data_IF_963522443787
#
_entry.id   IF_963522443787
#
_cell.length_a   1.000
_cell.length_b   1.000
_cell.length_c   1.000
_cell.angle_alpha   90.00
_cell.angle_beta   90.00
_cell.angle_gamma   90.00
#
_symmetry.space_group_name_H-M   'P 1'
#
loop_
_entity.id
_entity.type
_entity.pdbx_description
1 polymer ?
#
# COMPACT_ATOMS: atom_id res chain seq x y z
N UNK A 1 13.27 48.90 1.62
CA UNK A 1 14.29 47.92 0.80
C UNK A 1 14.40 46.71 1.63
N UNK A 2 13.75 45.44 1.52
CA UNK A 2 13.72 44.29 2.60
C UNK A 2 14.67 43.44 2.06
N UNK A 3 15.74 43.13 2.49
CA UNK A 3 17.19 42.27 1.77
C UNK A 3 16.78 40.77 2.18
N UNK A 4 16.44 39.94 1.33
CA UNK A 4 17.25 38.62 1.67
C UNK A 4 16.39 37.61 2.40
N UNK A 5 15.75 36.74 2.04
CA UNK A 5 15.50 35.25 2.27
C UNK A 5 16.76 34.87 2.60
N UNK A 6 16.79 34.34 3.37
CA UNK A 6 18.00 32.97 3.95
C UNK A 6 17.20 31.57 3.87
N UNK A 7 18.01 31.47 2.26
CA UNK A 7 17.53 29.54 2.18
C UNK A 7 17.64 28.74 3.30
N UNK A 8 16.52 27.63 3.08
CA UNK A 8 16.26 27.00 4.31
C UNK A 8 17.44 25.84 3.90
N UNK A 9 18.21 25.23 4.48
CA UNK A 9 19.16 24.43 4.76
C UNK A 9 18.65 23.31 4.83
N UNK A 10 17.68 22.40 3.93
CA UNK A 10 17.66 21.26 3.42
C UNK A 10 18.78 20.05 4.44
N UNK A 11 18.69 19.91 5.66
CA UNK A 11 19.64 18.99 6.23
C UNK A 11 19.93 17.91 5.62
N UNK A 12 20.65 17.22 5.24
CA UNK A 12 20.90 16.94 4.49
C UNK A 12 21.09 15.21 4.77
N UNK A 13 19.95 14.47 4.36
CA UNK A 13 19.72 13.59 4.97
C UNK A 13 20.68 12.15 5.23
N UNK A 14 21.15 11.81 6.60
CA UNK A 14 22.19 11.48 6.62
C UNK A 14 22.05 9.80 6.72
N UNK A 15 22.10 9.00 5.08
CA UNK A 15 21.66 7.83 4.85
C UNK A 15 23.34 7.15 5.63
N UNK A 16 22.97 6.54 7.07
CA UNK A 16 23.90 5.68 7.48
C UNK A 16 23.71 3.65 7.23
N UNK A 17 24.66 3.09 6.82
CA UNK A 17 25.25 2.01 6.57
C UNK A 17 25.00 0.86 7.85
N UNK A 18 24.40 1.24 8.81
CA UNK A 18 24.27 0.92 10.15
C UNK A 18 23.00 -0.26 9.77
N UNK A 19 23.11 -1.64 10.00
CA UNK A 19 22.22 -2.77 9.68
C UNK A 19 21.14 -2.79 10.84
N UNK A 20 21.91 -2.38 12.01
CA UNK A 20 21.11 -2.06 13.32
C UNK A 20 20.26 -0.36 13.65
N UNK A 21 19.62 -0.47 13.00
CA UNK A 21 18.68 1.03 13.02
C UNK A 21 17.28 -0.18 13.59
N UNK A 22 16.37 1.10 14.58
CA UNK A 22 15.82 1.25 15.42
C UNK A 22 14.42 0.33 14.57
N UNK A 23 14.26 1.07 13.18
CA UNK A 23 13.07 0.74 12.14
C UNK A 23 13.62 -0.48 11.85
N UNK A 24 14.71 -0.97 11.16
CA UNK A 24 15.63 -2.43 10.92
C UNK A 24 14.83 -3.69 11.94
N UNK A 25 14.73 -3.43 13.02
CA UNK A 25 14.90 -4.28 13.90
C UNK A 25 12.69 -4.51 14.35
N UNK A 26 12.64 -3.44 14.01
CA UNK A 26 10.77 -3.53 13.95
C UNK A 26 10.69 -4.05 12.77
N UNK A 27 10.66 -3.92 11.50
CA UNK A 27 10.69 -4.46 10.57
C UNK A 27 10.45 -5.95 10.09
N UNK A 28 12.03 -6.33 10.82
CA UNK A 28 12.46 -7.60 11.25
C UNK A 28 11.71 -8.51 12.27
N UNK A 29 11.50 -7.68 13.21
CA UNK A 29 10.09 -8.20 14.62
C UNK A 29 8.85 -8.68 14.10
N UNK A 30 7.88 -7.81 12.53
CA UNK A 30 7.08 -7.70 11.89
C UNK A 30 7.13 -8.99 11.13
N UNK A 31 8.21 -9.22 10.31
CA UNK A 31 8.52 -10.18 9.35
C UNK A 31 7.81 -11.31 10.21
N UNK A 32 8.65 -11.67 11.41
CA UNK A 32 8.86 -13.17 12.84
C UNK A 32 7.23 -12.89 12.89
N UNK A 33 6.75 -11.63 13.02
CA UNK A 33 4.81 -11.60 13.48
C UNK A 33 4.68 -12.20 12.76
N UNK A 34 4.40 -12.42 11.18
CA UNK A 34 3.47 -12.66 10.39
C UNK A 34 3.26 -14.34 10.26
N UNK A 35 4.12 -15.10 10.28
CA UNK A 35 4.15 -16.71 10.51
C UNK A 35 3.10 -17.26 11.86
N UNK A 36 3.53 -16.22 13.25
CA UNK A 36 2.85 -16.43 13.99
C UNK A 36 1.55 -16.02 14.33
N UNK A 37 1.05 -15.15 13.72
CA UNK A 37 -0.34 -14.81 13.49
C UNK A 37 -1.14 -16.16 12.42
N UNK A 38 -0.17 -16.11 11.31
CA UNK A 38 -1.32 -17.26 10.72
C UNK A 38 -1.28 -18.49 11.65
N UNK A 39 -0.21 -18.97 11.97
CA UNK A 39 0.12 -20.15 13.21
C UNK A 39 -1.43 -19.68 14.42
N UNK A 40 -1.68 -19.15 14.69
CA UNK A 40 -3.05 -18.67 15.66
C UNK A 40 -3.96 -18.61 14.69
N UNK A 41 -4.13 -18.07 13.77
CA UNK A 41 -5.35 -18.10 13.35
C UNK A 41 -5.75 -19.66 12.62
N UNK A 42 -4.65 -20.25 12.13
CA UNK A 42 -4.88 -21.59 12.18
C UNK A 42 -5.31 -22.87 12.96
N UNK A 43 -4.77 -22.29 14.30
CA UNK A 43 -5.04 -22.76 15.26
C UNK A 43 -6.61 -22.63 16.26
N UNK A 44 -7.27 -21.65 15.53
CA UNK A 44 -8.49 -21.29 15.47
C UNK A 44 -8.45 -20.17 16.58
N UNK A 45 -7.17 -19.62 17.19
CA UNK A 45 -7.36 -18.34 18.23
C UNK A 45 -7.43 -17.04 17.60
N UNK A 46 -8.78 -16.78 17.04
CA UNK A 46 -9.18 -15.45 16.39
C UNK A 46 -8.65 -14.36 17.18
N UNK A 47 -8.98 -13.91 18.44
CA UNK A 47 -8.59 -12.88 19.12
C UNK A 47 -6.91 -12.65 19.26
N UNK A 48 -6.50 -13.44 18.93
CA UNK A 48 -4.64 -13.44 19.72
C UNK A 48 -4.15 -13.37 18.35
N UNK A 49 -4.62 -14.10 16.77
CA UNK A 49 -4.42 -13.91 15.49
C UNK A 49 -4.65 -12.31 15.32
N UNK A 50 -5.52 -11.72 15.77
CA UNK A 50 -6.09 -10.51 15.06
C UNK A 50 -4.80 -9.31 16.17
N UNK A 51 -4.86 -9.69 17.32
CA UNK A 51 -4.42 -8.97 18.28
C UNK A 51 -3.00 -8.70 17.57
N UNK A 52 -1.96 -10.05 17.53
CA UNK A 52 -0.58 -10.38 16.63
C UNK A 52 -0.44 -9.65 15.09
N UNK A 53 -1.66 -9.78 13.97
CA UNK A 53 -2.09 -8.96 13.04
C UNK A 53 -1.73 -7.37 13.20
N UNK A 54 -2.91 -6.93 14.12
CA UNK A 54 -3.16 -5.52 14.42
C UNK A 54 -2.05 -4.96 15.35
N UNK A 55 -1.07 -5.85 16.04
CA UNK A 55 0.33 -4.91 16.25
C UNK A 55 1.51 -4.61 15.28
N UNK A 56 1.41 -5.74 14.45
CA UNK A 56 2.16 -5.63 13.42
C UNK A 56 2.42 -4.60 12.39
N UNK A 57 1.01 -4.28 12.22
CA UNK A 57 0.10 -3.41 11.18
C UNK A 57 0.29 -1.59 12.26
N UNK A 58 0.54 -1.39 13.11
CA UNK A 58 -0.04 -0.47 14.10
C UNK A 58 1.55 -0.28 13.99
N UNK A 59 2.51 -1.04 14.53
CA UNK A 59 4.13 -0.82 14.44
C UNK A 59 4.62 -0.14 13.47
N UNK A 60 4.22 -0.65 11.93
CA UNK A 60 4.60 -0.50 11.36
C UNK A 60 4.18 1.68 11.09
N UNK A 61 3.33 1.76 11.02
CA UNK A 61 2.73 3.20 11.46
C UNK A 61 3.27 4.36 12.13
N UNK A 62 3.82 3.57 13.27
CA UNK A 62 4.67 4.31 14.09
C UNK A 62 6.20 4.09 14.40
N UNK A 63 6.67 3.56 13.64
CA UNK A 63 8.20 3.53 12.54
C UNK A 63 8.40 4.56 11.51
N UNK A 64 7.16 4.43 10.89
CA UNK A 64 7.37 5.68 9.57
C UNK A 64 7.07 6.98 10.31
N UNK A 65 6.67 6.77 11.37
CA UNK A 65 6.30 8.48 11.94
C UNK A 65 7.47 8.71 12.79
N UNK A 66 8.27 7.31 13.72
CA UNK A 66 9.45 8.05 13.97
C UNK A 66 11.03 7.96 13.31
N UNK A 67 11.17 7.63 12.53
CA UNK A 67 11.97 7.48 11.59
C UNK A 67 12.00 8.89 10.66
N UNK A 68 10.79 9.54 10.43
CA UNK A 68 10.79 10.54 9.83
C UNK A 68 11.05 11.62 11.06
N UNK A 69 11.28 11.59 12.00
CA UNK A 69 11.81 12.29 12.92
C UNK A 69 12.77 12.49 13.50
N UNK A 70 13.34 11.23 13.09
CA UNK A 70 15.09 10.78 13.71
C UNK A 70 16.25 10.73 12.13
N UNK A 71 15.81 11.53 11.20
CA UNK A 71 16.62 11.98 9.76
C UNK A 71 17.55 10.43 9.84
N UNK A 72 17.46 9.35 10.41
CA UNK A 72 18.29 8.16 9.84
C UNK A 72 17.55 7.16 9.41
N UNK A 73 17.98 7.41 8.24
CA UNK A 73 17.17 6.48 7.09
C UNK A 73 18.46 5.35 6.39
N UNK A 74 17.98 4.09 6.31
CA UNK A 74 19.22 3.07 6.21
C UNK A 74 18.83 3.00 4.91
N UNK A 75 19.59 2.60 3.86
CA UNK A 75 19.54 2.50 2.99
C UNK A 75 18.92 0.83 2.61
N UNK A 76 19.15 -0.20 3.34
CA UNK A 76 18.14 -1.48 3.65
C UNK A 76 16.92 -1.31 4.12
N UNK A 77 16.39 -0.46 5.31
CA UNK A 77 15.36 -0.35 5.52
C UNK A 77 14.19 0.64 4.65
N UNK A 78 15.02 1.32 3.73
CA UNK A 78 14.26 1.65 2.43
C UNK A 78 13.67 0.52 1.33
N UNK A 79 14.35 -0.51 1.38
CA UNK A 79 13.69 -1.74 0.76
C UNK A 79 13.16 -2.82 1.52
N UNK A 80 13.34 -2.86 2.76
CA UNK A 80 12.61 -3.83 3.72
C UNK A 80 11.16 -3.66 4.19
N UNK A 81 11.18 -2.22 4.59
CA UNK A 81 10.03 -1.75 5.10
C UNK A 81 8.63 -2.01 3.98
N UNK A 82 8.81 -1.51 2.77
CA UNK A 82 7.73 -1.46 2.10
C UNK A 82 7.27 -3.13 1.78
N UNK A 83 8.73 -4.04 1.79
CA UNK A 83 8.24 -5.56 1.05
C UNK A 83 8.11 -5.58 2.40
N UNK A 84 8.17 -5.87 3.82
CA UNK A 84 7.41 -6.26 4.96
C UNK A 84 5.78 -6.16 5.09
N UNK A 85 5.99 -4.59 4.68
CA UNK A 85 4.44 -4.04 4.47
C UNK A 85 3.49 -5.09 3.74
N UNK A 86 4.26 -4.94 2.74
CA UNK A 86 3.36 -6.15 1.07
C UNK A 86 3.18 -7.35 1.69
N UNK A 87 4.35 -7.98 2.52
CA UNK A 87 3.76 -9.52 2.96
C UNK A 87 2.84 -9.71 4.04
N UNK A 88 2.84 -8.24 5.26
CA UNK A 88 1.50 -8.00 5.99
C UNK A 88 0.59 -8.55 5.18
N UNK A 89 0.34 -7.27 4.39
CA UNK A 89 -0.81 -7.37 3.43
C UNK A 89 -1.29 -8.62 2.99
N UNK A 90 -0.67 -8.80 2.14
CA UNK A 90 -0.51 -10.26 1.51
C UNK A 90 -1.19 -11.62 2.21
N UNK A 91 -0.05 -11.69 3.30
CA UNK A 91 -0.89 -12.64 4.20
C UNK A 91 -1.79 -12.58 5.13
N UNK A 92 -2.09 -11.20 5.45
CA UNK A 92 -3.45 -10.44 6.08
C UNK A 92 -4.76 -11.36 5.60
N UNK A 93 -4.64 -10.87 3.88
CA UNK A 93 -5.68 -10.93 2.97
C UNK A 93 -5.81 -12.71 2.61
N UNK A 94 -4.56 -13.57 2.49
CA UNK A 94 -4.61 -14.83 2.39
C UNK A 94 -5.26 -15.74 3.33
N UNK A 95 -4.75 -15.10 4.72
CA UNK A 95 -5.33 -15.85 6.26
C UNK A 95 -6.72 -15.97 6.52
N UNK A 96 -7.19 -14.79 5.87
CA UNK A 96 -8.82 -14.33 6.00
C UNK A 96 -9.84 -15.43 5.33
N UNK A 97 -8.75 -15.48 3.98
CA UNK A 97 -9.48 -16.86 2.78
C UNK A 97 -9.13 -18.05 3.04
N UNK A 98 -7.60 -18.67 4.02
CA UNK A 98 -7.57 -19.90 4.63
C UNK A 98 -8.88 -19.99 5.37
N UNK A 99 -9.98 -18.98 6.39
CA UNK A 99 -11.03 -19.36 6.92
C UNK A 99 -12.16 -19.55 6.61
N UNK A 100 -12.13 -19.16 4.92
CA UNK A 100 -13.43 -19.23 4.22
C UNK A 100 -14.08 -17.66 4.59
N UNK A 101 -13.40 -16.70 4.98
CA UNK A 101 -14.35 -15.68 5.70
C UNK A 101 -14.29 -14.86 4.43
N UNK A 102 -13.91 -14.81 3.04
CA UNK A 102 -13.79 -13.70 2.27
C UNK A 102 -13.69 -14.91 0.64
N UNK A 103 -14.60 -14.28 -0.44
CA UNK A 103 -14.24 -15.24 -1.49
C UNK A 103 -13.10 -14.30 -2.10
N UNK A 104 -12.48 -15.56 -2.91
CA UNK A 104 -11.24 -15.34 -4.00
C UNK A 104 -11.33 -13.80 -4.55
N UNK A 105 -12.83 -13.60 -5.35
CA UNK A 105 -11.95 -12.11 -5.72
C UNK A 105 -11.74 -11.33 -5.52
N UNK A 106 -12.00 -10.71 -4.18
CA UNK A 106 -11.58 -9.56 -3.21
C UNK A 106 -10.27 -10.14 -2.81
N UNK A 107 -9.34 -11.10 -2.95
CA UNK A 107 -7.91 -11.01 -2.64
C UNK A 107 -7.33 -10.68 -4.17
N UNK A 108 -8.10 -11.38 -5.22
CA UNK A 108 -7.77 -11.06 -6.73
C UNK A 108 -7.44 -9.40 -6.85
N UNK A 109 -8.30 -8.72 -6.96
CA UNK A 109 -8.52 -7.40 -7.01
C UNK A 109 -7.73 -6.63 -5.83
N UNK A 110 -7.51 -6.89 -4.66
CA UNK A 110 -6.28 -6.27 -3.81
C UNK A 110 -4.92 -6.72 -4.16
N UNK A 111 -4.67 -7.76 -4.67
CA UNK A 111 -3.60 -8.43 -4.97
C UNK A 111 -2.59 -7.65 -6.43
N UNK A 112 -4.05 -7.96 -7.31
CA UNK A 112 -3.46 -7.43 -8.66
C UNK A 112 -3.53 -5.59 -8.69
N UNK A 113 -4.52 -5.12 -7.89
CA UNK A 113 -4.29 -3.62 -8.09
C UNK A 113 -2.89 -2.89 -6.90
N UNK A 114 -2.52 -3.92 -6.38
CA UNK A 114 -1.12 -3.73 -5.56
C UNK A 114 0.06 -3.68 -6.61
N UNK A 115 -0.12 -4.98 -7.28
CA UNK A 115 1.02 -5.05 -8.45
C UNK A 115 0.92 -4.18 -9.14
N UNK A 116 -0.20 -4.07 -10.14
CA UNK A 116 -0.73 -3.17 -10.90
C UNK A 116 -0.12 -2.13 -10.51
N UNK A 117 -0.15 -1.08 -9.35
CA UNK A 117 0.44 0.18 -9.00
C UNK A 117 1.94 0.09 -9.04
N UNK A 118 2.56 -0.99 -8.49
CA UNK A 118 4.12 -1.29 -8.25
C UNK A 118 5.03 -1.36 -9.90
N UNK A 119 3.80 -2.28 -10.57
CA UNK A 119 4.78 -2.52 -11.89
C UNK A 119 4.56 -1.24 -12.41
N UNK A 120 3.05 -0.30 -12.88
CA UNK A 120 3.27 1.09 -13.57
C UNK A 120 4.05 1.81 -13.07
N UNK A 121 4.26 1.64 -11.31
CA UNK A 121 4.70 3.31 -10.97
C UNK A 121 6.54 2.89 -11.65
N UNK A 122 7.19 1.80 -11.46
CA UNK A 122 8.46 1.57 -11.67
C UNK A 122 8.85 1.26 -13.14
N UNK A 123 8.09 0.64 -13.71
CA UNK A 123 7.73 1.11 -14.91
C UNK A 123 7.97 2.59 -15.51
N UNK A 124 6.92 3.15 -15.41
CA UNK A 124 7.11 4.78 -15.71
C UNK A 124 8.88 5.65 -14.95
N UNK A 125 8.64 4.76 -13.69
CA UNK A 125 10.30 5.51 -13.00
C UNK A 125 11.37 5.33 -13.37
N UNK A 126 11.62 3.88 -14.41
CA UNK A 126 12.90 3.31 -15.03
C UNK A 126 12.98 3.80 -16.28
N UNK A 127 11.93 4.27 -17.20
CA UNK A 127 11.32 4.37 -18.11
C UNK A 127 11.84 6.10 -18.83
N UNK A 128 10.78 6.86 -18.10
CA UNK A 128 10.80 7.90 -18.48
C UNK A 128 11.24 9.16 -16.81
N UNK A 129 11.54 8.45 -16.01
CA UNK A 129 12.27 9.26 -14.87
C UNK A 129 10.97 10.08 -13.74
N UNK A 130 9.77 10.05 -14.31
CA UNK A 130 8.33 10.29 -13.95
C UNK A 130 8.19 10.22 -12.37
N UNK A 131 8.79 10.94 -11.22
CA UNK A 131 7.81 10.62 -10.14
C UNK A 131 6.24 10.98 -9.72
N UNK A 132 5.52 9.87 -9.67
CA UNK A 132 4.19 10.66 -9.57
C UNK A 132 4.44 10.47 -8.08
N UNK A 133 3.50 11.68 -7.68
CA UNK A 133 3.95 11.82 -6.20
C UNK A 133 2.57 11.21 -5.53
N UNK A 134 2.95 10.60 -4.38
CA UNK A 134 1.57 9.52 -3.73
C UNK A 134 1.12 10.48 -3.12
N UNK A 135 -0.23 10.11 -3.56
CA UNK A 135 -1.31 10.85 -2.66
C UNK A 135 -2.23 10.10 -1.28
N UNK A 136 -2.64 11.20 -0.52
CA UNK A 136 -3.14 10.98 0.16
C UNK A 136 -3.83 9.65 0.61
N UNK A 137 -4.83 9.93 -0.24
CA UNK A 137 -5.89 8.94 -0.50
C UNK A 137 -5.46 7.55 -0.33
N UNK A 138 -4.43 7.72 -1.21
CA UNK A 138 -3.98 6.24 -1.02
C UNK A 138 -3.69 5.77 0.54
N UNK A 139 -3.01 6.02 0.96
CA UNK A 139 -2.85 5.91 2.52
C UNK A 139 -4.25 5.35 3.51
N UNK A 140 -5.54 5.83 3.34
CA UNK A 140 -6.55 6.06 3.51
C UNK A 140 -7.04 4.57 3.33
N UNK A 141 -7.08 4.67 1.65
CA UNK A 141 -7.78 2.90 0.99
C UNK A 141 -7.00 2.07 1.75
N UNK A 142 -5.69 2.16 2.27
CA UNK A 142 -5.10 1.08 2.98
C UNK A 142 -5.40 0.79 4.04
N UNK A 143 -5.58 1.83 4.90
CA UNK A 143 -5.99 1.73 6.79
C UNK A 143 -7.20 1.11 6.67
N UNK A 144 -8.47 1.48 5.62
CA UNK A 144 -8.97 0.79 5.49
C UNK A 144 -9.54 -0.79 5.22
N UNK A 145 -8.67 -1.18 4.40
CA UNK A 145 -8.59 -2.78 4.39
C UNK A 145 -7.98 -3.08 5.59
N UNK A 146 -6.58 -2.61 5.87
CA UNK A 146 -5.99 -3.40 7.32
C UNK A 146 -7.29 -3.55 8.56
N UNK A 147 -7.63 -2.38 8.71
CA UNK A 147 -9.21 -2.68 9.39
C UNK A 147 -10.15 -3.26 8.96
N UNK A 148 -10.66 -3.75 8.02
CA UNK A 148 -11.34 -4.41 7.78
C UNK A 148 -10.72 -6.51 7.73
N UNK A 149 -9.47 -6.14 7.75
CA UNK A 149 -8.85 -7.95 7.32
C UNK A 149 -8.93 -7.77 9.18
N UNK A 150 -8.44 -7.12 10.00
CA UNK A 150 -8.86 -7.37 11.52
C UNK A 150 -10.08 -7.25 11.83
N UNK A 151 -11.18 -6.91 11.21
CA UNK A 151 -12.05 -7.36 11.65
C UNK A 151 -13.17 -8.98 11.46
N UNK A 152 -12.33 -8.73 10.04
CA UNK A 152 -12.75 -10.28 9.50
C UNK A 152 -11.68 -11.66 9.96
N UNK A 153 -10.68 -11.63 10.52
CA UNK A 153 -9.79 -12.05 11.44
C UNK A 153 -10.13 -12.20 12.90
N UNK A 154 -11.01 -11.35 13.31
CA UNK A 154 -11.50 -11.16 14.98
C UNK A 154 -13.04 -12.27 14.76
N UNK A 155 -13.83 -12.47 13.31
CA UNK A 155 -15.10 -12.66 13.32
C UNK A 155 -15.93 -12.25 14.24
N UNK A 156 -15.80 -11.08 15.17
CA UNK A 156 -16.64 -10.63 16.64
C UNK A 156 -16.93 -9.47 15.95
N UNK A 157 -18.15 -9.01 16.38
CA UNK A 157 -19.61 -9.46 16.16
C UNK A 157 -19.56 -9.60 14.97
N UNK A 158 -20.76 -10.72 15.08
CA UNK A 158 -21.64 -11.22 13.79
C UNK A 158 -22.56 -10.31 13.41
N UNK A 159 -22.31 -9.50 12.42
CA UNK A 159 -23.85 -8.88 11.90
C UNK A 159 -24.58 -9.40 11.03
N UNK A 160 -25.91 -9.13 11.12
CA UNK A 160 -26.88 -10.09 10.05
C UNK A 160 -26.55 -9.33 8.78
N UNK A 161 -26.37 -10.47 7.47
CA UNK A 161 -26.56 -9.35 6.09
C UNK A 161 -27.54 -9.14 6.09
N UNK A 162 -27.34 -7.89 5.12
CA UNK A 162 -28.54 -6.82 4.71
C UNK A 162 -29.67 -7.74 4.15
N UNK A 163 -29.51 -9.06 3.36
CA UNK A 163 -30.42 -10.16 2.81
C UNK A 163 -30.84 -9.22 1.11
N UNK A 164 -29.98 -8.11 0.45
CA UNK A 164 -30.67 -7.66 -0.98
C UNK A 164 -30.39 -8.50 -1.91
N UNK A 165 -29.54 -9.60 -1.58
CA UNK A 165 -28.86 -10.54 -2.94
C UNK A 165 -28.58 -12.22 -2.28
N UNK A 166 -29.33 -13.17 -2.90
CA UNK A 166 -28.59 -14.26 -2.48
C UNK A 166 -27.54 -14.84 -3.21
N UNK A 167 -26.61 -13.91 -3.21
CA UNK A 167 -25.53 -14.23 -4.14
C UNK A 167 -24.31 -14.83 -3.08
N UNK A 168 -23.63 -15.77 -3.28
CA UNK A 168 -22.91 -15.98 -2.21
C UNK A 168 -21.42 -15.72 -2.51
N UNK A 169 -21.30 -15.17 -3.32
CA UNK A 169 -20.02 -14.37 -3.78
C UNK A 169 -19.85 -12.87 -3.22
N UNK A 170 -20.68 -12.52 -2.44
CA UNK A 170 -21.31 -11.07 -1.75
C UNK A 170 -21.41 -11.09 -0.73
N UNK A 171 -20.61 -11.47 0.24
CA UNK A 171 -20.65 -11.19 1.79
C UNK A 171 -21.05 -10.30 2.31
N UNK A 172 -21.97 -10.29 3.24
CA UNK A 172 -22.98 -9.14 3.82
C UNK A 172 -24.32 -8.63 3.11
N UNK A 173 -24.04 -8.68 2.01
CA UNK A 173 -25.05 -8.65 0.93
C UNK A 173 -26.14 -9.52 0.64
N UNK A 174 -25.94 -10.90 1.08
CA UNK A 174 -26.45 -11.99 1.32
C UNK A 174 -27.19 -11.55 2.93
N UNK A 175 -27.99 -12.93 2.97
CA UNK A 175 -28.87 -12.99 4.23
C UNK A 175 -27.81 -13.55 5.47
N UNK A 176 -26.37 -13.96 4.79
CA UNK A 176 -25.85 -14.84 6.17
C UNK A 176 -25.18 -13.82 7.20
N UNK A 177 -24.71 -14.20 8.27
CA UNK A 177 -24.12 -12.90 8.93
C UNK A 177 -22.31 -13.53 8.69
N UNK A 178 -22.08 -12.17 8.95
CA UNK A 178 -20.66 -11.44 8.66
C UNK A 178 -19.75 -10.81 9.73
N UNK A 179 -18.84 -10.90 9.64
CA UNK A 179 -18.24 -10.07 10.31
C UNK A 179 -18.07 -8.52 9.78
N UNK A 180 -18.32 -7.55 10.58
CA UNK A 180 -18.12 -6.09 10.26
C UNK A 180 -17.09 -5.73 9.87
N UNK A 181 -15.75 -6.93 9.86
CA UNK A 181 -14.64 -6.12 8.62
C UNK A 181 -15.07 -6.10 6.69
N UNK A 182 -15.82 -6.88 6.89
CA UNK A 182 -16.26 -7.21 5.34
C UNK A 182 -16.44 -5.69 4.66
N UNK A 183 -17.20 -4.42 5.23
CA UNK A 183 -17.42 -3.37 4.98
C UNK A 183 -16.75 -2.08 4.59
N UNK A 184 -15.30 -2.21 5.59
CA UNK A 184 -14.19 -1.67 5.95
C UNK A 184 -13.56 -2.16 4.57
N UNK A 185 -13.88 -3.86 4.17
CA UNK A 185 -12.81 -4.00 2.64
C UNK A 185 -13.49 -3.73 1.50
N UNK A 186 -14.99 -3.53 1.52
CA UNK A 186 -15.72 -2.72 0.44
C UNK A 186 -15.61 -0.96 0.75
N UNK A 187 -15.17 -0.31 1.60
CA UNK A 187 -14.78 0.76 1.35
C UNK A 187 -13.34 1.05 1.05
N UNK A 188 -12.48 0.28 1.54
CA UNK A 188 -11.07 0.34 1.15
C UNK A 188 -11.00 -0.07 -0.13
N UNK A 189 -11.38 -1.23 -0.71
CA UNK A 189 -11.37 -1.42 -2.47
C UNK A 189 -12.20 -0.38 -3.22
N UNK A 190 -13.54 0.28 -3.22
CA UNK A 190 -13.48 1.53 -3.92
C UNK A 190 -12.85 2.55 -3.83
N UNK A 191 -12.36 3.17 -2.31
CA UNK A 191 -11.38 4.14 -2.45
C UNK A 191 -10.10 3.54 -3.23
N UNK A 192 -9.68 2.26 -2.84
CA UNK A 192 -8.33 1.78 -3.81
C UNK A 192 -8.36 1.46 -5.05
N UNK A 193 -9.44 1.49 -5.52
CA UNK A 193 -9.83 1.62 -7.07
C UNK A 193 -9.75 2.97 -8.07
N UNK A 194 -10.43 4.04 -6.75
CA UNK A 194 -10.78 5.23 -7.35
C UNK A 194 -9.20 5.72 -6.88
N UNK A 195 -8.66 5.55 -6.70
CA UNK A 195 -7.38 6.06 -6.44
C UNK A 195 -6.33 5.34 -7.66
N UNK A 196 -6.49 4.54 -7.50
CA UNK A 196 -5.64 3.39 -8.71
C UNK A 196 -6.56 4.01 -10.48
N UNK A 197 -7.28 4.69 -10.64
CA UNK A 197 -7.60 5.55 -11.31
C UNK A 197 -7.34 6.17 -11.70
N UNK A 198 -6.97 7.44 -10.88
CA UNK A 198 -6.56 8.98 -10.53
C UNK A 198 -4.92 8.65 -10.80
N UNK A 199 -4.40 7.60 -10.24
CA UNK A 199 -2.80 7.28 -10.93
C UNK A 199 -2.82 7.25 -12.07
N UNK A 200 -3.35 6.18 -12.49
CA UNK A 200 -3.36 5.87 -13.62
C UNK A 200 -3.56 7.03 -14.97
N UNK A 201 -4.74 7.74 -14.76
CA UNK A 201 -4.73 8.69 -15.78
C UNK A 201 -3.58 9.99 -15.51
N UNK A 202 -3.30 10.34 -14.24
CA UNK A 202 -1.88 10.81 -13.84
C UNK A 202 -0.49 10.29 -14.65
N UNK A 203 -0.54 9.66 -14.50
CA UNK A 203 0.43 8.75 -15.34
C UNK A 203 0.11 8.89 -17.05
N UNK A 204 -0.51 8.75 -17.13
CA UNK A 204 -1.18 8.84 -18.36
C UNK A 204 -0.85 10.36 -19.54
N UNK A 205 -1.22 11.33 -18.22
CA UNK A 205 -1.34 12.58 -18.80
C UNK A 205 0.55 12.68 -18.76
N UNK A 206 1.42 12.36 -17.85
CA UNK A 206 2.63 12.88 -17.58
C UNK A 206 3.48 12.26 -18.55
N UNK A 207 3.37 11.08 -19.10
CA UNK A 207 3.70 10.43 -20.23
C UNK A 207 3.31 10.92 -21.54
N UNK A 208 2.07 11.25 -22.02
CA UNK A 208 1.74 12.13 -22.87
C UNK A 208 2.69 13.53 -22.57
N UNK A 209 2.83 14.43 -22.00
CA UNK A 209 4.01 15.31 -22.26
C UNK A 209 5.40 15.26 -22.37
N UNK A 210 6.16 14.24 -21.90
CA UNK A 210 7.15 13.70 -22.44
C UNK A 210 7.11 13.35 -23.85
N UNK A 211 6.31 12.41 -24.22
CA UNK A 211 6.56 12.10 -25.46
C UNK A 211 6.27 13.61 -26.72
N UNK A 212 5.44 14.63 -26.06
CA UNK A 212 5.12 15.29 -27.06
C UNK A 212 7.20 16.26 -26.94
N UNK A 213 7.36 16.02 -25.55
CA UNK A 213 8.83 17.29 -25.58
C UNK A 213 9.81 16.19 -26.50
N UNK A 214 9.96 15.08 -26.51
CA UNK A 214 10.77 14.62 -26.93
C UNK A 214 10.75 14.58 -28.77
N UNK A 215 9.11 14.87 -29.32
CA UNK A 215 9.20 14.66 -30.53
C UNK A 215 9.50 16.12 -31.32
N UNK A 216 9.43 17.20 -30.47
CA UNK A 216 9.50 18.40 -30.61
C UNK A 216 11.10 18.69 -30.76
N UNK A 217 11.91 17.99 -29.50
CA UNK A 217 13.51 18.02 -29.95
C UNK A 217 13.94 17.53 -31.01
N UNK A 218 13.19 16.13 -31.16
CA UNK A 218 13.95 15.44 -32.46
C UNK A 218 13.53 16.43 -33.51
N UNK A 219 12.24 16.88 -33.94
CA UNK A 219 12.37 17.76 -35.36
C UNK A 219 12.77 18.67 -35.34
N UNK A 220 13.33 19.54 -33.95
CA UNK A 220 14.09 20.57 -34.30
C UNK A 220 15.62 19.87 -34.62
N UNK A 221 16.24 19.06 -34.00
CA UNK A 221 17.44 18.62 -34.64
C UNK A 221 17.49 18.29 -35.84
N UNK A 222 16.79 17.53 -36.61
CA UNK A 222 16.55 16.94 -37.58
C UNK A 222 16.14 18.28 -38.75
N UNK A 223 15.68 19.51 -38.51
CA UNK A 223 15.77 20.67 -39.38
C UNK A 223 17.44 21.47 -39.39
N UNK A 224 17.82 21.68 -37.94
CA UNK A 224 18.87 21.83 -38.02
C UNK A 224 20.51 20.99 -38.75
N UNK A 225 20.32 20.05 -39.24
CA UNK A 225 21.06 19.10 -39.46
C UNK A 225 20.91 19.23 -41.28
N UNK A 226 19.77 19.61 -42.27
CA UNK A 226 19.21 19.59 -43.30
C UNK A 226 19.74 21.13 -44.38
N UNK A 227 20.14 21.74 -43.16
CA UNK A 227 20.78 23.32 -43.76
C UNK A 227 22.15 23.64 -43.67
N UNK A 228 22.91 22.39 -43.36
CA UNK A 228 24.43 22.99 -43.48
C UNK A 228 25.32 21.42 -44.42
#
# INVERSE_FOLDING_TARGET
>A
MVEGQRDGEEIPEQVTSEIFTAANVVSFVRLCLVPVYLWLLLSGFNLAATLVFAAAAASDFIDGQLARRTHTVSKLGQILDPAVDRILMITGVLGVFLVGRIPLWVIVVVVLRDAYLLIGGAWLLSRYRIRVPVVYPGKFATTFLFIGFAGLLLNAPLIPGLGWCDISWLPGFNGEAVSWGIWFIYAGLILSLGVTIYYTVAAARALAAELRHRKEAASESSSAHGDA
#
